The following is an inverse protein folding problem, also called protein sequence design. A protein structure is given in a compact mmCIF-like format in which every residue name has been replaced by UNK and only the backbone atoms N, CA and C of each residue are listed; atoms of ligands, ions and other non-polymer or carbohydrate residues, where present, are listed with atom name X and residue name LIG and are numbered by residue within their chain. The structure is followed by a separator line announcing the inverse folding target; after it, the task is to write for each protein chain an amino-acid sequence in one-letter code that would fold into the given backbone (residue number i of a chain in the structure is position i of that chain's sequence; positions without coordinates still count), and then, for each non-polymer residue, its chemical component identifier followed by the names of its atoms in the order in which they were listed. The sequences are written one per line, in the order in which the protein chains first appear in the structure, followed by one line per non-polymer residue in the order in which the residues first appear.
data_IF_345605890939
#
_entry.id   IF_345605890939
#
_cell.length_a   1.000
_cell.length_b   1.000
_cell.length_c   1.000
_cell.angle_alpha   90.00
_cell.angle_beta   90.00
_cell.angle_gamma   90.00
#
_symmetry.space_group_name_H-M   'P 1'
#
loop_
_entity.id
_entity.type
_entity.pdbx_description
1 polymer ?
#
# COMPACT_ATOMS: atom_id res chain seq x y z
N UNK A 1 6.60 15.89 -9.13
CA UNK A 1 5.29 15.11 -9.30
C UNK A 1 5.12 13.39 -8.94
N UNK A 2 5.57 13.39 -7.57
CA UNK A 2 5.12 12.14 -7.22
C UNK A 2 4.12 11.79 -6.56
N UNK A 3 3.23 13.25 -6.61
CA UNK A 3 1.75 13.21 -5.95
C UNK A 3 0.34 12.99 -7.08
N UNK A 4 0.83 12.63 -8.30
CA UNK A 4 -0.18 12.92 -9.36
C UNK A 4 -1.29 11.37 -9.41
N UNK A 5 -1.13 10.30 -8.50
CA UNK A 5 -2.28 9.54 -8.38
C UNK A 5 -1.53 9.13 -6.80
N UNK A 6 -2.12 8.38 -6.30
CA UNK A 6 -2.44 8.00 -5.03
C UNK A 6 -2.82 6.85 -4.46
N UNK A 7 -2.49 5.61 -3.45
CA UNK A 7 -3.17 4.80 -3.06
C UNK A 7 -4.70 5.57 -1.81
N UNK A 8 -6.02 4.56 -1.94
CA UNK A 8 -7.06 5.10 -1.10
C UNK A 8 -6.60 4.52 0.49
N UNK A 9 -6.10 3.92 0.50
CA UNK A 9 -5.61 2.90 1.69
C UNK A 9 -4.00 2.25 2.06
N UNK A 10 -3.67 2.58 3.29
CA UNK A 10 -2.23 1.65 3.09
C UNK A 10 -2.82 0.19 3.39
N UNK A 11 -3.66 -0.42 3.71
CA UNK A 11 -3.99 -1.61 3.62
C UNK A 11 -4.12 -2.39 2.06
N UNK A 12 -2.54 -2.30 1.46
CA UNK A 12 -2.55 -2.98 0.45
C UNK A 12 -3.89 -4.46 -0.13
N UNK A 13 -4.43 -4.73 0.39
CA UNK A 13 -5.86 -5.88 0.00
C UNK A 13 -6.87 -5.25 -0.75
N UNK A 14 -7.25 -3.62 -0.15
CA UNK A 14 -8.09 -3.00 -0.52
C UNK A 14 -7.44 -1.73 -1.51
N UNK A 15 -6.80 -1.04 -1.37
CA UNK A 15 -5.92 -0.29 -2.05
C UNK A 15 -6.43 -0.56 -3.28
N UNK A 16 -6.87 1.00 -3.69
CA UNK A 16 -7.09 1.27 -5.03
C UNK A 16 -6.14 2.16 -5.81
N UNK A 17 -6.00 2.41 -6.73
CA UNK A 17 -5.09 3.63 -7.58
C UNK A 17 -6.04 4.71 -7.78
N UNK A 18 -6.44 5.86 -7.18
CA UNK A 18 -6.90 7.21 -7.54
C UNK A 18 -6.23 8.47 -7.88
N UNK A 19 -7.01 9.32 -8.34
CA UNK A 19 -6.19 10.82 -8.59
C UNK A 19 -7.07 11.91 -8.10
N UNK A 20 -6.98 12.70 -7.79
CA UNK A 20 -8.35 14.09 -7.34
C UNK A 20 -8.05 14.89 -8.21
N UNK A 21 -9.29 15.60 -8.51
CA UNK A 21 -9.65 16.99 -9.55
C UNK A 21 -8.48 17.74 -9.38
N UNK A 22 -8.22 18.01 -7.49
CA UNK A 22 -7.74 18.90 -7.00
C UNK A 22 -6.02 19.00 -8.01
N UNK A 23 -5.50 17.78 -8.00
CA UNK A 23 -4.05 17.62 -8.65
C UNK A 23 -4.51 17.82 -9.80
N UNK A 24 -5.35 17.27 -10.64
CA UNK A 24 -5.91 17.09 -12.38
C UNK A 24 -5.57 18.96 -12.36
N UNK A 25 -6.60 19.48 -11.48
CA UNK A 25 -6.55 20.97 -12.08
C UNK A 25 -5.12 21.84 -12.13
N UNK A 26 -4.18 21.47 -11.03
CA UNK A 26 -3.18 21.69 -10.26
C UNK A 26 -1.88 21.87 -11.43
N UNK A 27 -1.94 20.23 -11.79
CA UNK A 27 -1.11 19.97 -12.65
C UNK A 27 -1.26 20.12 -14.32
N UNK A 28 -2.67 20.59 -14.56
CA UNK A 28 -2.65 21.05 -15.96
C UNK A 28 -2.75 22.57 -16.31
N UNK A 29 -2.67 23.41 -15.47
CA UNK A 29 -3.04 24.63 -15.37
C UNK A 29 -4.57 25.04 -15.28
N UNK A 30 -5.00 24.48 -14.72
CA UNK A 30 -6.94 24.58 -15.20
C UNK A 30 -7.24 25.18 -13.66
N UNK A 31 -8.35 25.55 -13.35
CA UNK A 31 -9.32 25.77 -12.78
C UNK A 31 -10.00 24.77 -11.49
N UNK A 32 -9.49 24.60 -10.53
CA UNK A 32 -10.17 23.48 -10.15
C UNK A 32 -11.78 23.59 -10.16
N UNK A 33 -12.21 24.27 -10.01
CA UNK A 33 -14.22 24.86 -10.38
C UNK A 33 -14.33 24.31 -11.58
N UNK A 34 -13.36 24.89 -12.82
CA UNK A 34 -13.51 24.19 -13.94
C UNK A 34 -13.46 22.59 -14.27
N UNK A 35 -12.64 22.20 -13.90
CA UNK A 35 -12.57 20.31 -13.83
C UNK A 35 -13.57 20.03 -12.88
N UNK A 36 -14.40 20.29 -11.64
CA UNK A 36 -15.38 19.94 -11.04
C UNK A 36 -16.12 19.81 -11.82
N UNK A 37 -17.17 20.96 -12.76
CA UNK A 37 -18.03 21.18 -13.12
C UNK A 37 -18.04 20.32 -14.28
N UNK A 38 -16.66 20.47 -14.39
CA UNK A 38 -16.83 19.07 -15.43
C UNK A 38 -16.89 18.16 -15.28
N UNK A 39 -16.68 17.54 -14.18
CA UNK A 39 -16.76 16.16 -13.25
C UNK A 39 -18.81 16.15 -13.39
N UNK A 40 -19.01 17.33 -12.49
CA UNK A 40 -20.67 17.12 -12.30
C UNK A 40 -21.10 17.03 -13.65
N UNK A 41 -21.25 17.73 -14.63
CA UNK A 41 -21.58 17.43 -15.71
C UNK A 41 -21.95 16.26 -16.57
N UNK A 42 -20.57 15.45 -16.57
CA UNK A 42 -20.41 14.36 -16.94
C UNK A 42 -20.65 12.80 -15.87
N UNK A 43 -21.31 13.29 -14.94
CA UNK A 43 -21.14 12.35 -13.90
C UNK A 43 -21.22 10.78 -14.13
N UNK A 44 -22.82 10.97 -15.39
CA UNK A 44 -23.18 9.53 -15.51
C UNK A 44 -22.17 8.98 -15.67
N UNK A 45 -21.42 9.45 -17.46
CA UNK A 45 -20.39 8.78 -18.06
C UNK A 45 -19.24 8.11 -16.79
N UNK A 46 -19.12 8.76 -16.01
CA UNK A 46 -17.98 8.68 -14.56
C UNK A 46 -18.54 7.34 -14.19
N UNK A 47 -19.95 7.55 -13.88
CA UNK A 47 -20.52 6.32 -12.78
C UNK A 47 -20.43 4.96 -13.77
N UNK A 48 -20.74 4.83 -14.29
CA UNK A 48 -20.18 3.98 -15.90
C UNK A 48 -18.82 2.77 -15.52
N UNK A 49 -18.01 3.94 -15.18
CA UNK A 49 -16.36 3.40 -15.33
C UNK A 49 -16.50 2.84 -13.42
N UNK A 50 -17.10 2.95 -12.87
CA UNK A 50 -16.95 2.89 -11.22
C UNK A 50 -18.02 3.99 -10.74
N UNK A 51 -17.93 3.55 -8.95
CA UNK A 51 -17.91 4.58 -8.00
C UNK A 51 -17.17 5.76 -7.86
N UNK A 52 -18.32 7.11 -8.59
CA UNK A 52 -17.68 8.40 -7.78
C UNK A 52 -17.52 8.54 -6.56
N UNK A 53 -16.52 8.52 -5.96
CA UNK A 53 -16.79 8.75 -4.51
C UNK A 53 -15.99 10.27 -4.41
N UNK A 54 -15.84 10.65 -3.07
CA UNK A 54 -15.89 11.91 -2.82
C UNK A 54 -15.82 12.68 -1.16
N UNK A 55 -14.91 13.54 -0.86
CA UNK A 55 -14.64 13.87 0.09
C UNK A 55 -14.84 15.47 0.29
N UNK A 56 -15.63 15.64 1.45
CA UNK A 56 -16.13 16.92 1.69
C UNK A 56 -15.03 17.79 2.84
N UNK A 57 -14.53 18.73 2.22
CA UNK A 57 -13.22 19.40 3.02
C UNK A 57 -14.07 20.38 3.92
N UNK A 58 -13.98 20.55 5.18
CA UNK A 58 -14.30 21.89 5.95
C UNK A 58 -13.70 23.08 5.81
N UNK A 59 -14.99 24.10 5.67
CA UNK A 59 -13.51 25.50 5.84
C UNK A 59 -12.34 25.67 6.70
N UNK A 60 -11.57 26.64 6.33
CA UNK A 60 -10.50 26.38 7.39
C UNK A 60 -11.32 27.27 8.78
N UNK A 61 -10.37 26.53 9.72
CA UNK A 61 -10.79 27.13 11.65
C UNK A 61 -10.53 28.88 11.14
N UNK A 62 -11.59 29.79 11.55
CA UNK A 62 -11.63 30.77 11.41
C UNK A 62 -11.79 31.83 9.99
N UNK A 63 -12.23 30.86 8.69
CA UNK A 63 -13.01 31.33 7.72
C UNK A 63 -14.81 31.58 8.31
N UNK A 64 -15.18 32.96 8.36
CA UNK A 64 -16.22 33.27 8.91
C UNK A 64 -17.58 32.86 7.66
N UNK A 65 -17.40 32.03 6.85
CA UNK A 65 -18.68 31.44 6.09
C UNK A 65 -18.12 30.71 4.68
N UNK A 66 -17.18 29.76 4.43
CA UNK A 66 -16.99 29.11 3.43
C UNK A 66 -18.14 28.16 3.04
N UNK A 67 -18.62 27.19 2.09
CA UNK A 67 -19.54 26.59 1.81
C UNK A 67 -18.45 25.33 1.48
N UNK A 68 -18.75 24.20 2.48
CA UNK A 68 -18.03 22.79 2.07
C UNK A 68 -17.83 22.50 0.66
N UNK A 69 -16.34 22.32 0.50
CA UNK A 69 -15.99 22.05 -1.03
C UNK A 69 -16.05 20.42 -1.14
N UNK A 70 -16.29 19.90 -2.33
CA UNK A 70 -16.68 18.59 -2.76
C UNK A 70 -15.27 18.53 -3.53
N UNK A 71 -14.74 17.28 -3.12
CA UNK A 71 -13.33 16.97 -3.39
C UNK A 71 -13.67 15.03 -4.07
N UNK A 72 -14.06 15.35 -5.58
CA UNK A 72 -13.76 13.85 -6.35
C UNK A 72 -12.55 13.25 -6.26
N UNK A 73 -12.76 11.61 -6.01
CA UNK A 73 -11.91 11.03 -5.99
C UNK A 73 -12.33 10.26 -7.52
N UNK A 74 -11.60 9.93 -7.97
CA UNK A 74 -11.52 9.61 -9.55
C UNK A 74 -10.63 7.94 -9.38
N UNK A 75 -11.07 7.01 -9.87
CA UNK A 75 -10.16 5.82 -10.45
C UNK A 75 -9.21 6.00 -11.62
N UNK A 76 -8.62 5.26 -12.06
CA UNK A 76 -7.70 5.27 -13.02
C UNK A 76 -8.98 6.02 -14.79
N UNK A 77 -9.11 4.78 -14.97
CA UNK A 77 -10.32 4.81 -15.68
C UNK A 77 -11.16 5.97 -15.42
N UNK A 78 -11.67 7.01 -14.95
CA UNK A 78 -12.35 7.59 -14.68
C UNK A 78 -11.59 9.01 -14.83
N UNK A 79 -10.49 9.04 -14.17
CA UNK A 79 -9.22 10.02 -14.14
C UNK A 79 -9.10 10.26 -16.18
N UNK A 80 -8.64 8.67 -16.64
CA UNK A 80 -8.48 8.91 -18.34
C UNK A 80 -9.58 9.29 -18.92
N UNK A 81 -10.65 9.28 -18.78
CA UNK A 81 -11.81 9.88 -19.15
C UNK A 81 -12.02 11.08 -19.27
N UNK A 82 -11.81 11.31 -18.26
CA UNK A 82 -12.20 12.94 -17.55
C UNK A 82 -10.91 13.81 -18.56
N UNK A 83 -10.00 13.00 -18.81
CA UNK A 83 -8.47 13.97 -19.60
C UNK A 83 -8.38 13.68 -20.64
N UNK A 84 -9.57 13.20 -21.66
CA UNK A 84 -10.17 13.36 -22.86
C UNK A 84 -10.71 14.53 -23.21
N UNK A 85 -11.58 15.04 -22.00
CA UNK A 85 -12.46 16.22 -22.14
C UNK A 85 -11.75 17.26 -22.14
N UNK A 86 -10.27 17.29 -21.44
CA UNK A 86 -9.38 18.38 -21.46
C UNK A 86 -8.46 18.76 -22.62
N UNK A 87 -8.41 20.04 -22.62
CA UNK A 87 -7.39 20.55 -24.44
C UNK A 87 -6.08 20.21 -24.34
N UNK A 88 -5.62 19.91 -25.76
CA UNK A 88 -4.57 19.50 -25.84
C UNK A 88 -2.72 20.32 -25.94
N UNK A 89 -3.09 21.07 -24.86
CA UNK A 89 -1.74 22.20 -24.47
C UNK A 89 -0.79 21.69 -24.00
N UNK A 90 0.41 22.42 -24.55
CA UNK A 90 1.59 21.29 -24.74
C UNK A 90 1.94 20.63 -22.66
N UNK A 91 1.61 21.66 -21.77
CA UNK A 91 1.58 21.47 -20.82
C UNK A 91 0.36 20.18 -19.90
N UNK A 92 -0.53 20.49 -21.16
CA UNK A 92 -1.97 19.10 -20.53
C UNK A 92 -0.86 17.85 -20.94
N UNK A 93 -0.11 17.73 -21.86
CA UNK A 93 0.17 16.39 -23.16
C UNK A 93 1.05 16.60 -21.93
N UNK A 94 2.26 16.81 -21.52
CA UNK A 94 2.96 16.38 -20.58
C UNK A 94 2.45 15.66 -19.20
N UNK A 95 1.55 16.60 -18.48
CA UNK A 95 0.96 15.57 -17.62
C UNK A 95 -0.03 14.43 -17.84
N UNK A 96 -0.62 14.39 -18.78
CA UNK A 96 -1.07 13.33 -19.32
C UNK A 96 -0.12 11.76 -19.51
N UNK A 97 0.99 12.27 -19.70
CA UNK A 97 1.71 11.22 -20.23
C UNK A 97 2.34 10.73 -18.30
N UNK A 98 2.59 12.19 -17.76
CA UNK A 98 2.93 11.70 -16.18
C UNK A 98 2.34 10.96 -15.60
N UNK A 99 0.94 11.29 -15.59
CA UNK A 99 -0.34 10.40 -14.74
C UNK A 99 -0.69 9.15 -15.05
N UNK A 100 -0.42 8.48 -16.84
CA UNK A 100 -0.47 7.70 -16.96
C UNK A 100 1.12 6.49 -16.46
N UNK A 101 1.94 7.03 -16.67
CA UNK A 101 3.00 6.60 -15.82
C UNK A 101 2.95 5.88 -14.07
N UNK A 102 2.08 7.05 -13.73
CA UNK A 102 2.11 7.08 -12.01
C UNK A 102 1.19 5.86 -11.51
N UNK A 103 0.24 5.71 -12.45
CA UNK A 103 -0.79 4.97 -12.28
C UNK A 103 -0.18 3.90 -12.95
N UNK A 104 0.00 3.45 -13.80
CA UNK A 104 0.75 2.24 -14.14
C UNK A 104 1.73 1.03 -13.12
N UNK A 105 2.49 2.70 -12.85
CA UNK A 105 3.65 2.10 -11.05
C UNK A 105 3.00 1.87 -10.19
N UNK A 106 1.75 2.45 -10.16
CA UNK A 106 0.97 1.72 -8.87
C UNK A 106 0.24 0.54 -8.99
N UNK A 107 -0.29 0.60 -9.64
CA UNK A 107 -0.80 -0.50 -10.53
C UNK A 107 0.21 -1.91 -10.14
N UNK A 108 1.27 -1.62 -10.64
CA UNK A 108 2.62 -2.28 -10.82
C UNK A 108 2.94 -3.03 -9.26
N UNK A 109 2.23 -1.85 -8.18
CA UNK A 109 3.14 -2.36 -6.97
C UNK A 109 1.88 -3.32 -6.47
N UNK A 110 0.65 -2.86 -6.80
CA UNK A 110 -0.59 -3.50 -5.95
C UNK A 110 -0.31 -5.33 -6.79
N UNK A 111 -0.12 -5.13 -7.68
CA UNK A 111 -0.10 -6.45 -8.73
C UNK A 111 1.04 -7.40 -7.98
N UNK A 112 2.13 -6.52 -7.82
CA UNK A 112 2.94 -7.15 -7.40
C UNK A 112 3.02 -7.69 -5.89
N UNK A 113 2.34 -7.15 -4.94
CA UNK A 113 1.97 -7.17 -3.59
C UNK A 113 0.87 -8.58 -3.92
N UNK A 114 0.07 -8.66 -4.73
CA UNK A 114 -0.87 -9.42 -4.67
C UNK A 114 -0.23 -10.97 -4.90
N UNK A 115 0.50 -11.07 -5.81
CA UNK A 115 1.15 -11.78 -6.28
C UNK A 115 2.01 -12.65 -4.91
N UNK A 116 2.98 -11.75 -4.49
CA UNK A 116 3.75 -12.16 -3.35
C UNK A 116 2.45 -12.48 -2.09
N UNK A 117 1.87 -12.12 -1.68
CA UNK A 117 0.49 -11.98 -0.95
C UNK A 117 -0.32 -13.71 -1.29
N UNK A 118 -0.55 -14.08 -2.57
CA UNK A 118 -0.86 -15.29 -3.12
C UNK A 118 0.30 -16.48 -2.58
N UNK A 119 1.42 -16.13 -2.93
CA UNK A 119 2.92 -16.85 -2.68
C UNK A 119 2.79 -17.14 -1.38
N UNK A 120 2.91 -16.46 -0.19
CA UNK A 120 3.09 -16.54 1.27
C UNK A 120 1.71 -16.97 1.64
N UNK A 121 0.61 -17.09 0.70
CA UNK A 121 -0.62 -18.03 1.39
C UNK A 121 -0.55 -19.20 1.26
N UNK A 122 -0.32 -19.34 0.07
CA UNK A 122 0.30 -20.66 -0.22
C UNK A 122 1.17 -21.54 0.41
N UNK A 123 2.38 -20.87 0.69
CA UNK A 123 3.35 -21.33 1.55
C UNK A 123 2.54 -21.73 2.75
N UNK A 124 1.86 -22.14 3.35
CA UNK A 124 1.07 -22.15 4.32
C UNK A 124 0.72 -23.49 4.44
N UNK A 125 2.14 -24.43 4.56
CA UNK A 125 2.23 -25.05 5.72
C UNK A 125 2.73 -24.19 6.74
N UNK A 126 1.54 -24.04 8.07
CA UNK A 126 1.57 -23.15 8.65
C UNK A 126 2.57 -22.97 9.86
N UNK A 127 3.18 -21.76 9.92
CA UNK A 127 4.10 -21.18 10.94
C UNK A 127 3.31 -21.62 12.39
N UNK A 128 1.94 -21.67 12.10
CA UNK A 128 1.09 -21.96 13.24
C UNK A 128 1.24 -23.41 13.27
N UNK A 129 1.29 -24.23 12.76
CA UNK A 129 1.10 -25.94 12.78
C UNK A 129 2.66 -26.22 13.45
N UNK A 130 3.73 -26.01 12.65
CA UNK A 130 5.42 -25.94 12.99
C UNK A 130 5.81 -25.00 14.75
N UNK A 131 4.88 -24.20 14.71
CA UNK A 131 5.04 -23.69 16.27
C UNK A 131 3.87 -24.85 17.35
N UNK A 132 2.54 -24.83 17.16
CA UNK A 132 1.88 -26.03 17.46
C UNK A 132 2.40 -27.17 17.90
N UNK A 133 3.15 -27.73 17.50
CA UNK A 133 4.47 -29.28 17.26
C UNK A 133 5.22 -29.03 18.23
N UNK A 134 6.26 -27.62 17.86
CA UNK A 134 7.31 -27.38 18.68
C UNK A 134 7.30 -27.30 19.99
N UNK A 135 8.43 -28.60 20.53
CA UNK A 135 8.24 -28.85 22.05
C UNK A 135 8.65 -27.76 23.23
N UNK A 136 8.77 -26.57 22.91
CA UNK A 136 8.76 -25.55 23.96
C UNK A 136 7.70 -24.51 23.57
N UNK A 137 6.45 -24.95 22.80
CA UNK A 137 4.84 -24.01 22.96
C UNK A 137 4.86 -23.70 23.90
N UNK A 138 3.94 -22.64 23.78
CA UNK A 138 3.30 -21.59 24.78
C UNK A 138 2.36 -21.31 24.04
N UNK A 139 1.30 -20.29 25.36
CA UNK A 139 0.49 -19.38 24.57
C UNK A 139 0.91 -18.83 23.62
N UNK A 140 1.81 -18.10 24.17
CA UNK A 140 2.21 -16.42 23.59
C UNK A 140 3.79 -17.20 22.19
N UNK A 141 3.29 -18.11 22.10
CA UNK A 141 4.46 -18.53 21.05
C UNK A 141 4.32 -18.31 19.43
N UNK A 142 3.04 -18.31 19.44
CA UNK A 142 2.45 -17.66 17.90
C UNK A 142 2.68 -16.05 17.75
N UNK A 143 2.96 -15.11 19.18
CA UNK A 143 2.37 -14.03 18.80
C UNK A 143 3.79 -13.64 18.89
N UNK A 144 4.99 -14.15 19.79
CA UNK A 144 6.56 -13.78 20.07
C UNK A 144 6.76 -13.91 18.45
N UNK A 145 6.69 -15.21 17.92
CA UNK A 145 7.37 -15.54 16.61
C UNK A 145 6.59 -14.06 15.16
N UNK A 146 5.18 -13.76 15.75
CA UNK A 146 4.96 -12.99 14.25
C UNK A 146 5.51 -12.10 14.85
N UNK A 147 5.54 -11.45 16.26
CA UNK A 147 6.53 -9.77 16.21
C UNK A 147 7.77 -9.99 16.15
N UNK A 148 8.44 -10.95 16.19
CA UNK A 148 9.95 -11.13 15.66
C UNK A 148 9.92 -11.07 13.70
N UNK A 149 9.37 -11.97 13.71
CA UNK A 149 9.19 -11.84 12.14
C UNK A 149 8.90 -10.63 11.62
N UNK A 150 8.35 -9.42 12.19
CA UNK A 150 7.57 -8.21 12.10
C UNK A 150 8.88 -7.26 12.09
N UNK A 151 9.60 -7.26 13.18
CA UNK A 151 10.80 -6.66 13.54
C UNK A 151 11.49 -6.84 12.74
N UNK A 152 12.05 -8.39 12.46
CA UNK A 152 13.16 -8.26 11.40
C UNK A 152 12.78 -8.29 9.87
N UNK A 153 11.58 -8.06 9.64
CA UNK A 153 11.11 -7.78 8.19
C UNK A 153 11.24 -6.02 7.53
N UNK A 154 10.60 -5.58 8.73
CA UNK A 154 10.55 -4.41 8.52
C UNK A 154 11.26 -3.42 9.26
N UNK A 155 12.04 -3.76 10.20
CA UNK A 155 12.55 -3.00 11.22
C UNK A 155 12.32 -2.25 12.32
N UNK A 156 10.79 -2.49 12.45
CA UNK A 156 9.97 -1.76 12.97
C UNK A 156 9.40 -2.54 14.32
N UNK A 157 8.94 -2.43 15.66
CA UNK A 157 8.25 -3.02 16.13
C UNK A 157 6.18 -3.24 15.91
N UNK A 158 6.11 -4.62 15.99
CA UNK A 158 4.75 -5.28 15.39
C UNK A 158 3.43 -3.56 15.72
N UNK A 159 3.62 -2.88 16.81
CA UNK A 159 2.46 -1.84 16.98
C UNK A 159 3.15 -0.71 16.08
N UNK A 160 3.75 -0.45 15.68
CA UNK A 160 4.14 0.77 14.45
C UNK A 160 3.78 0.33 13.43
N UNK A 161 3.76 -0.89 12.83
CA UNK A 161 3.85 -1.51 11.51
C UNK A 161 2.01 -1.92 11.48
N UNK A 162 1.53 -2.19 12.81
CA UNK A 162 -0.16 -2.06 13.19
C UNK A 162 -0.84 -0.80 12.95
N UNK A 163 -0.08 0.33 13.50
CA UNK A 163 -0.59 1.59 13.31
C UNK A 163 -0.47 2.24 12.11
N UNK A 164 -0.13 1.77 10.70
CA UNK A 164 0.02 2.23 9.56
C UNK A 164 -1.44 2.11 8.93
N UNK A 165 -2.20 1.03 9.41
CA UNK A 165 -3.78 1.06 9.28
C UNK A 165 -4.97 0.71 10.25
N UNK A 166 -5.89 0.47 9.61
CA UNK A 166 -7.01 0.80 10.69
C UNK A 166 -7.49 -0.45 11.89
N UNK A 167 -7.78 -0.25 12.61
CA UNK A 167 -8.51 -0.84 13.79
C UNK A 167 -8.60 -2.91 13.01
N UNK A 168 -8.03 -3.58 13.16
CA UNK A 168 -9.07 -5.00 12.37
C UNK A 168 -8.04 -5.50 10.97
N UNK A 169 -7.21 -4.29 10.10
CA UNK A 169 -6.60 -5.03 9.47
C UNK A 169 -5.02 -5.88 9.63
N UNK A 170 -5.73 -6.97 8.93
CA UNK A 170 -4.20 -8.23 8.99
C UNK A 170 -2.53 -7.55 8.91
N UNK A 171 -1.79 -7.67 9.50
CA UNK A 171 -0.51 -6.95 9.53
C UNK A 171 0.03 -7.38 8.72
N UNK A 172 -0.26 -8.04 7.97
CA UNK A 172 0.60 -9.10 6.99
C UNK A 172 0.18 -8.11 5.58
N UNK A 173 -1.31 -7.18 5.35
CA UNK A 173 -1.77 -6.41 4.30
C UNK A 173 -1.23 -4.85 4.66
N UNK A 174 -0.28 -4.42 5.53
CA UNK A 174 0.02 -3.12 6.16
C UNK A 174 1.62 -3.25 5.19
N UNK A 175 1.85 -4.35 4.99
CA UNK A 175 3.27 -4.61 4.80
C UNK A 175 3.17 -4.30 2.92
N UNK A 176 4.66 -3.47 2.74
CA UNK A 176 5.04 -3.75 1.15
C UNK A 176 5.44 -4.49 0.45
N UNK A 177 5.34 -5.07 -0.75
CA UNK A 177 5.73 -5.97 -1.51
C UNK A 177 7.34 -6.38 -1.33
N UNK A 178 7.99 -5.54 -0.94
CA UNK A 178 9.76 -5.92 -0.31
C UNK A 178 9.62 -6.08 1.20
N UNK A 179 8.77 -6.25 2.22
CA UNK A 179 8.59 -6.47 3.32
C UNK A 179 8.22 -7.56 3.43
N UNK A 180 7.26 -8.01 2.79
CA UNK A 180 6.30 -9.39 2.33
C UNK A 180 7.17 -10.13 2.04
N UNK A 181 8.42 -9.98 0.71
CA UNK A 181 8.86 -10.62 0.35
C UNK A 181 10.26 -11.29 1.30
N UNK A 182 10.49 -10.48 2.40
CA UNK A 182 11.21 -10.35 3.28
C UNK A 182 10.60 -11.16 4.60
N UNK A 183 9.56 -10.83 5.03
CA UNK A 183 8.44 -11.87 5.89
C UNK A 183 8.54 -13.13 5.27
N UNK A 184 8.19 -13.15 4.24
CA UNK A 184 8.02 -14.76 3.39
C UNK A 184 9.05 -15.75 3.82
N UNK A 185 10.45 -15.15 3.55
CA UNK A 185 11.23 -16.00 3.17
C UNK A 185 12.11 -15.74 4.87
N UNK A 186 11.52 -15.23 6.19
CA UNK A 186 12.12 -15.35 7.07
C UNK A 186 11.07 -16.82 7.40
N UNK A 187 9.87 -16.76 7.19
CA UNK A 187 9.20 -17.76 7.55
C UNK A 187 10.10 -18.95 7.49
N UNK A 188 9.83 -18.83 6.25
CA UNK A 188 10.41 -20.54 5.36
C UNK A 188 11.63 -20.71 6.18
N UNK A 189 12.37 -20.23 6.73
CA UNK A 189 13.67 -20.34 7.78
C UNK A 189 13.23 -20.79 9.00
N UNK A 190 12.48 -20.32 9.52
CA UNK A 190 11.92 -20.84 11.07
C UNK A 190 11.20 -21.45 11.14
N UNK A 191 10.46 -22.47 10.16
CA UNK A 191 9.89 -23.74 9.92
C UNK A 191 10.59 -24.72 10.13
N UNK A 192 11.67 -25.13 9.38
CA UNK A 192 12.94 -26.24 9.41
C UNK A 192 13.82 -25.99 11.33
N UNK A 193 13.66 -24.52 11.40
CA UNK A 193 14.65 -24.87 12.77
C UNK A 193 13.46 -25.19 13.83
N UNK A 194 12.33 -24.86 13.83
CA UNK A 194 11.35 -25.27 14.65
C UNK A 194 11.56 -27.18 14.49
N UNK A 195 11.46 -27.17 13.44
CA UNK A 195 11.42 -29.26 13.07
C UNK A 195 12.61 -29.42 13.50
N UNK A 196 13.88 -28.92 13.75
CA UNK A 196 15.37 -29.47 14.50
C UNK A 196 14.97 -28.89 15.95
N UNK A 197 13.91 -28.43 16.98
CA UNK A 197 13.84 -28.56 18.12
C UNK A 197 14.16 -27.34 18.40
N UNK A 198 15.28 -25.81 17.93
CA UNK A 198 15.82 -24.97 18.09
C UNK A 198 15.05 -24.54 18.99
N UNK A 199 16.41 -23.83 20.09
CA UNK A 199 15.15 -23.01 21.28
C UNK A 199 14.87 -21.64 20.36
N UNK A 200 14.06 -20.95 21.07
CA UNK A 200 13.58 -19.48 20.63
C UNK A 200 14.69 -18.69 20.51
N UNK A 201 15.47 -18.33 21.41
CA UNK A 201 16.67 -17.82 21.65
C UNK A 201 17.83 -17.78 20.19
N UNK A 202 18.10 -18.70 19.88
CA UNK A 202 18.69 -19.36 18.76
C UNK A 202 18.11 -19.00 17.27
N UNK A 203 16.91 -19.85 17.09
CA UNK A 203 16.04 -19.06 16.17
C UNK A 203 16.26 -17.59 16.19
N UNK A 204 15.94 -16.53 16.90
CA UNK A 204 15.76 -15.18 17.30
C UNK A 204 17.42 -14.44 16.74
N UNK A 205 18.53 -15.30 17.46
CA UNK A 205 19.62 -14.78 16.65
C UNK A 205 19.66 -15.39 15.35
N UNK A 206 19.11 -16.56 14.74
CA UNK A 206 19.38 -16.60 13.32
C UNK A 206 18.94 -15.70 12.74
N UNK A 207 17.62 -15.22 13.07
CA UNK A 207 16.53 -14.47 12.09
C UNK A 207 17.20 -13.20 12.13
N UNK A 208 17.61 -12.52 13.46
CA UNK A 208 18.28 -11.16 13.47
C UNK A 208 19.57 -11.04 12.76
N UNK A 209 20.46 -12.16 12.56
CA UNK A 209 22.01 -12.33 11.41
C UNK A 209 21.09 -12.46 9.87
N UNK A 210 20.34 -12.90 9.78
CA UNK A 210 19.72 -12.86 8.30
C UNK A 210 18.97 -11.83 7.74
N UNK A 211 18.36 -11.20 8.93
CA UNK A 211 17.88 -9.90 8.35
C UNK A 211 18.72 -8.40 8.10
N UNK A 212 19.87 -8.53 8.97
CA UNK A 212 21.25 -7.76 8.47
C UNK A 212 21.89 -7.79 7.39
N UNK A 213 22.09 -8.91 7.09
CA UNK A 213 23.34 -10.06 5.72
C UNK A 213 22.34 -9.05 4.33
N UNK A 214 21.28 -8.98 4.54
CA UNK A 214 20.90 -8.52 3.18
C UNK A 214 21.25 -6.79 2.93
N UNK A 215 21.52 -6.22 4.24
CA UNK A 215 21.43 -4.46 4.15
C UNK A 215 23.26 -4.75 3.35
N UNK A 216 23.77 -5.56 3.36
CA UNK A 216 25.33 -5.38 3.43
C UNK A 216 25.24 -5.59 1.72
N UNK A 217 24.51 -6.56 0.70
CA UNK A 217 24.90 -7.14 -0.36
C UNK A 217 24.33 -6.04 -1.37
N UNK A 218 23.67 -4.94 -1.01
CA UNK A 218 23.01 -3.54 -1.14
C UNK A 218 24.18 -2.30 -1.46
N UNK A 219 24.99 -2.29 -1.04
CA UNK A 219 26.14 -0.97 -0.82
C UNK A 219 27.47 -1.65 -1.48
N UNK A 220 27.52 -2.83 -2.75
CA UNK A 220 29.03 -2.88 -3.44
C UNK A 220 28.38 -2.96 -4.46
N UNK A 221 27.30 -2.49 -5.20
CA UNK A 221 27.14 -2.08 -6.39
C UNK A 221 26.27 -1.05 -6.82
N UNK A 222 26.93 0.36 -6.36
CA UNK A 222 27.19 1.48 -7.13
C UNK A 222 28.10 2.06 -7.55
#
# INVERSE_FOLDING_TARGET
MKDLAFLTSPDMSKAEVVTNHVVIAEYSGLNKISVRKLIDNNKQDLEELGILSFEMTKPIKGSTGGRPTKIYQLNRNQAMLLITWLDNTEPVRAFKLALVKRFDELDKTIQTWTKERAAEKATARSLTDAVQNWEHTNKYSQSNFRKLLTKCATGLPYTKVQARGDKGVPMVDLLTAEELQKYKRLKALVIPLLDFGEEYNDIKATLEKYATKKAETTTETA
#
